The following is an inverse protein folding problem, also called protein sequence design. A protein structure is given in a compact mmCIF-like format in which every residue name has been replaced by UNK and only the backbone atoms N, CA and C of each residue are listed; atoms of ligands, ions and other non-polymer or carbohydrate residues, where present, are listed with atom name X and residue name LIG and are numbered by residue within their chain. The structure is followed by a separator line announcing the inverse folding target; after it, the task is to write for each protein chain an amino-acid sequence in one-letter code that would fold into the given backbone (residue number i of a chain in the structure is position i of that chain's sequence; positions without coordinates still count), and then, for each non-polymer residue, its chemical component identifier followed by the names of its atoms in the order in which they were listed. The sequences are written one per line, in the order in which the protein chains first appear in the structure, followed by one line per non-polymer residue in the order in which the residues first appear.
data_IF_104023003534
#
_entry.id   IF_104023003534
#
_cell.length_a   1.000
_cell.length_b   1.000
_cell.length_c   1.000
_cell.angle_alpha   90.00
_cell.angle_beta   90.00
_cell.angle_gamma   90.00
#
_symmetry.space_group_name_H-M   'P 1'
#
loop_
_entity.id
_entity.type
_entity.pdbx_description
1 polymer ?
#
# COMPACT_ATOMS: atom_id res chain seq x y z
N UNK A 1 16.92 0.60 -23.98
CA UNK A 1 17.09 0.23 -22.58
C UNK A 1 15.41 0.39 -21.63
N UNK A 2 15.05 -0.40 -20.85
CA UNK A 2 13.59 -0.30 -20.36
C UNK A 2 14.49 0.36 -18.86
N UNK A 3 13.97 1.09 -18.71
CA UNK A 3 14.55 2.14 -16.94
C UNK A 3 13.43 0.89 -16.15
N UNK A 4 14.03 -0.05 -15.82
CA UNK A 4 14.23 -1.02 -14.46
C UNK A 4 14.28 0.04 -13.28
N UNK A 5 13.64 -0.05 -12.50
CA UNK A 5 13.39 0.87 -10.90
C UNK A 5 14.72 0.26 -9.79
N UNK A 6 15.46 1.01 -9.46
CA UNK A 6 16.34 0.58 -8.15
C UNK A 6 15.37 0.62 -7.01
N UNK A 7 15.01 0.00 -6.13
CA UNK A 7 14.35 0.02 -4.24
C UNK A 7 14.21 1.10 -4.26
N UNK A 8 15.53 2.32 -4.07
CA UNK A 8 15.88 3.53 -3.47
C UNK A 8 15.10 4.71 -4.44
N UNK A 9 15.32 4.04 -5.88
CA UNK A 9 14.23 5.16 -6.73
C UNK A 9 12.82 4.73 -6.91
N UNK A 10 12.67 4.03 -6.77
CA UNK A 10 10.98 3.40 -7.03
C UNK A 10 9.94 4.38 -5.14
N UNK A 11 11.49 4.28 -4.40
CA UNK A 11 10.59 4.64 -2.90
C UNK A 11 10.17 6.36 -3.21
N UNK A 12 11.76 6.87 -3.50
CA UNK A 12 11.89 8.32 -3.94
C UNK A 12 10.51 8.78 -5.34
N UNK A 13 10.32 7.61 -6.31
CA UNK A 13 9.66 7.93 -7.38
C UNK A 13 8.01 7.97 -6.82
N UNK A 14 7.65 7.01 -6.50
CA UNK A 14 6.29 6.96 -5.88
C UNK A 14 5.98 7.93 -4.64
N UNK A 15 6.82 8.05 -3.88
CA UNK A 15 6.58 9.34 -3.02
C UNK A 15 6.49 11.00 -3.38
N UNK A 16 7.09 10.99 -4.81
CA UNK A 16 6.75 12.21 -5.49
C UNK A 16 5.40 12.09 -6.39
N UNK A 17 5.28 11.11 -6.81
CA UNK A 17 3.99 10.77 -7.30
C UNK A 17 2.32 10.81 -6.05
N UNK A 18 2.35 10.76 -5.13
CA UNK A 18 1.80 10.71 -3.90
C UNK A 18 1.61 11.71 -2.64
N UNK A 19 2.74 12.29 -2.65
CA UNK A 19 2.83 13.44 -1.67
C UNK A 19 1.92 14.36 -1.68
N UNK A 20 2.03 15.21 -2.69
CA UNK A 20 0.54 16.32 -2.80
C UNK A 20 -0.76 15.72 -2.41
N UNK A 21 -1.02 14.74 -2.51
CA UNK A 21 -2.20 14.08 -2.24
C UNK A 21 -2.16 13.88 -0.96
N UNK A 22 -1.07 13.16 -0.25
CA UNK A 22 -1.46 12.86 1.25
C UNK A 22 -1.34 14.16 1.87
N UNK A 23 -0.67 15.15 1.11
CA UNK A 23 -0.67 16.62 1.76
C UNK A 23 -1.80 17.11 1.68
N UNK A 24 -2.44 17.33 0.99
CA UNK A 24 -3.72 17.88 0.68
C UNK A 24 -4.96 17.35 1.69
N UNK A 25 -4.79 15.85 1.97
CA UNK A 25 -5.01 14.98 3.05
C UNK A 25 -4.93 15.20 4.85
N UNK A 26 -4.12 16.18 4.17
CA UNK A 26 -3.31 16.37 5.63
C UNK A 26 -2.31 15.63 6.52
N UNK A 27 -1.68 14.84 5.53
CA UNK A 27 -0.21 13.92 5.91
C UNK A 27 0.62 14.79 6.14
N UNK A 28 1.53 14.18 6.86
CA UNK A 28 3.32 14.73 6.80
C UNK A 28 4.28 13.14 6.15
N UNK A 29 5.02 13.82 4.93
CA UNK A 29 6.10 12.81 5.12
C UNK A 29 7.43 12.76 6.15
N UNK A 30 7.12 11.62 6.22
CA UNK A 30 8.50 10.78 7.39
C UNK A 30 9.96 11.28 6.65
N UNK A 31 10.22 11.40 5.39
CA UNK A 31 11.67 12.25 5.01
C UNK A 31 12.10 11.50 3.55
N UNK A 32 13.44 11.61 3.11
CA UNK A 32 13.55 11.68 1.56
C UNK A 32 14.27 10.57 1.82
N UNK A 33 13.41 8.71 1.37
CA UNK A 33 14.32 7.87 1.57
C UNK A 33 13.13 6.92 1.46
N UNK A 34 12.06 6.80 2.40
CA UNK A 34 11.30 5.90 2.12
C UNK A 34 9.57 6.55 1.75
N UNK A 35 9.06 6.00 0.93
CA UNK A 35 7.60 6.78 0.72
C UNK A 35 7.14 6.48 1.81
N UNK A 36 6.53 6.79 3.00
CA UNK A 36 6.01 6.82 3.95
C UNK A 36 5.34 8.29 4.51
N UNK A 37 4.07 8.67 5.23
CA UNK A 37 3.11 9.88 5.80
C UNK A 37 2.76 9.08 6.51
N UNK A 38 2.44 10.08 8.05
CA UNK A 38 1.75 9.90 8.85
C UNK A 38 0.92 11.28 9.10
N UNK A 39 -0.14 10.62 9.75
CA UNK A 39 -1.08 11.61 10.20
C UNK A 39 -1.90 11.14 11.86
N UNK A 40 -1.34 12.21 12.64
CA UNK A 40 -1.21 11.98 14.10
C UNK A 40 -0.51 10.26 14.45
N UNK A 41 -1.30 9.56 14.74
CA UNK A 41 -0.80 7.91 14.92
C UNK A 41 -0.66 6.78 13.94
N UNK A 42 -1.02 7.52 12.44
CA UNK A 42 -1.04 6.50 11.49
C UNK A 42 0.33 6.50 10.51
N UNK A 43 0.67 5.88 10.24
CA UNK A 43 1.86 5.74 9.32
C UNK A 43 1.60 4.93 8.04
N UNK A 44 0.94 5.63 6.74
CA UNK A 44 1.51 4.73 5.44
C UNK A 44 2.40 4.14 5.26
N UNK A 45 2.36 3.57 4.13
CA UNK A 45 4.14 3.55 3.80
C UNK A 45 4.03 2.34 2.65
N UNK A 46 4.82 2.40 1.69
CA UNK A 46 5.56 1.37 0.45
C UNK A 46 6.58 0.64 1.03
N UNK A 47 6.28 -0.39 0.46
CA UNK A 47 7.16 -1.35 0.71
C UNK A 47 7.82 -2.25 -0.81
N UNK A 48 9.24 -2.65 -0.61
CA UNK A 48 9.25 -3.57 -1.82
C UNK A 48 9.99 -5.00 -1.27
N UNK A 49 9.80 -6.08 -1.78
CA UNK A 49 10.03 -7.07 -1.01
C UNK A 49 11.76 -7.52 -0.78
N UNK A 50 12.64 -7.15 -1.28
CA UNK A 50 13.65 -6.94 -1.44
C UNK A 50 14.70 -5.61 -1.27
N UNK A 51 14.78 -5.02 -0.10
CA UNK A 51 15.73 -3.88 0.10
C UNK A 51 16.79 -4.05 -0.42
N UNK A 52 17.23 -3.96 -1.25
CA UNK A 52 18.46 -3.65 -1.60
C UNK A 52 18.93 -2.95 -2.90
N UNK A 53 20.17 -2.46 -3.38
CA UNK A 53 20.17 -1.61 -4.45
C UNK A 53 20.53 -2.04 -5.55
N UNK A 54 20.49 -3.94 -5.32
CA UNK A 54 20.61 -4.46 -6.66
C UNK A 54 19.26 -4.76 -7.06
N UNK A 55 18.04 -4.72 -6.84
CA UNK A 55 16.74 -4.80 -7.49
C UNK A 55 16.11 -4.01 -8.68
N UNK A 56 16.10 -4.50 -9.67
CA UNK A 56 15.71 -4.22 -10.68
C UNK A 56 14.27 -4.63 -11.67
N UNK A 57 13.01 -3.79 -11.29
CA UNK A 57 11.74 -4.44 -11.29
C UNK A 57 11.53 -5.74 -10.02
N UNK A 58 10.17 -5.81 -9.55
CA UNK A 58 9.85 -6.15 -8.61
C UNK A 58 8.71 -5.80 -8.08
N UNK A 59 8.31 -6.28 -7.06
CA UNK A 59 6.99 -6.62 -6.30
C UNK A 59 7.24 -5.32 -5.06
N UNK A 60 5.82 -4.77 -4.86
CA UNK A 60 6.03 -3.83 -3.53
C UNK A 60 4.63 -3.81 -3.29
N UNK A 61 4.60 -3.93 -1.87
CA UNK A 61 2.78 -3.47 -1.36
C UNK A 61 3.30 -2.23 -0.46
N UNK A 62 1.52 -2.05 -0.29
CA UNK A 62 1.00 -1.09 0.50
C UNK A 62 0.36 -1.05 1.43
N UNK A 63 1.36 -0.75 2.85
CA UNK A 63 0.56 -0.77 4.25
C UNK A 63 0.26 0.56 5.09
N UNK A 64 -0.61 0.09 6.07
CA UNK A 64 -0.97 1.33 6.94
C UNK A 64 -0.68 0.74 8.22
N UNK A 65 0.15 1.44 9.32
CA UNK A 65 0.00 0.82 10.65
C UNK A 65 -0.83 1.92 11.23
N UNK A 66 -1.69 1.76 12.30
CA UNK A 66 -2.43 2.51 13.39
C UNK A 66 -1.84 2.23 14.69
N UNK A 67 -1.62 3.24 15.36
CA UNK A 67 -1.07 3.27 16.95
C UNK A 67 0.15 3.32 16.79
N UNK A 68 0.79 3.06 17.91
CA UNK A 68 2.12 3.21 18.66
C UNK A 68 2.99 1.56 18.25
N UNK A 69 2.25 0.36 17.73
CA UNK A 69 2.50 -0.54 17.92
C UNK A 69 2.56 -1.17 15.93
N UNK A 70 3.41 -1.76 15.99
CA UNK A 70 3.74 -2.33 14.21
C UNK A 70 3.06 -3.31 14.25
N UNK A 71 2.19 -4.04 15.58
CA UNK A 71 1.13 -4.83 15.54
C UNK A 71 0.09 -4.95 14.38
N UNK A 72 -0.53 -3.63 14.26
CA UNK A 72 -1.91 -3.20 13.15
C UNK A 72 -1.28 -2.95 11.75
N UNK A 73 -0.74 -3.88 11.13
CA UNK A 73 -0.04 -3.59 9.67
C UNK A 73 -0.82 -3.95 8.94
N UNK A 74 -1.87 -3.22 8.83
CA UNK A 74 -3.19 -3.22 7.43
C UNK A 74 -2.75 -2.94 5.95
N UNK A 75 -2.47 -4.08 5.39
CA UNK A 75 -2.04 -3.94 4.28
C UNK A 75 -3.69 -3.42 3.38
N UNK A 76 -3.42 -1.87 2.58
CA UNK A 76 -4.53 -1.12 2.49
C UNK A 76 -5.51 -1.64 1.82
N UNK A 77 -4.75 -2.42 0.64
CA UNK A 77 -5.67 -3.09 -0.70
C UNK A 77 -6.35 -3.68 -0.20
N UNK A 78 -6.80 -4.38 1.08
CA UNK A 78 -7.98 -4.89 1.38
C UNK A 78 -9.00 -4.10 1.98
N UNK A 79 -9.04 -2.84 1.38
CA UNK A 79 -10.12 -1.84 1.65
C UNK A 79 -10.67 -1.26 0.40
N UNK A 80 -10.30 -1.70 -0.75
CA UNK A 80 -10.70 -1.72 -1.83
C UNK A 80 -12.12 -2.15 -1.95
N UNK A 81 -13.24 -1.80 -2.41
CA UNK A 81 -14.43 -2.54 -2.97
C UNK A 81 -13.89 -3.36 -4.37
N UNK A 82 -14.74 -4.36 -4.66
CA UNK A 82 -15.09 -4.69 -5.95
C UNK A 82 -14.69 -4.70 -6.70
N UNK A 83 -15.13 -3.21 -7.67
CA UNK A 83 -15.17 -2.57 -8.75
C UNK A 83 -13.52 -2.36 -8.59
N UNK A 84 -13.12 -1.83 -7.23
CA UNK A 84 -11.64 -1.69 -7.79
C UNK A 84 -10.66 -2.44 -7.77
N UNK A 85 -10.88 -3.73 -7.05
CA UNK A 85 -10.19 -4.84 -7.15
C UNK A 85 -10.08 -5.35 -8.93
N UNK A 86 -11.21 -5.37 -9.27
CA UNK A 86 -11.30 -5.64 -10.88
C UNK A 86 -10.10 -4.35 -11.88
N UNK A 87 -10.37 -3.18 -11.46
CA UNK A 87 -9.44 -2.29 -11.98
C UNK A 87 -8.19 -2.66 -11.82
N UNK A 88 -7.84 -2.95 -10.28
CA UNK A 88 -6.33 -3.51 -9.71
C UNK A 88 -5.53 -4.38 -10.90
N UNK A 89 -6.49 -5.59 -10.60
CA UNK A 89 -6.29 -6.96 -11.06
C UNK A 89 -6.21 -6.70 -12.70
N UNK A 90 -6.83 -5.67 -13.08
CA UNK A 90 -6.90 -5.78 -15.52
C UNK A 90 -5.24 -4.71 -15.54
N UNK A 91 -5.00 -3.84 -14.30
CA UNK A 91 -4.11 -3.56 -14.38
C UNK A 91 -2.26 -4.12 -14.14
N UNK A 92 -2.31 -5.00 -12.98
CA UNK A 92 -1.29 -6.17 -12.97
C UNK A 92 -1.42 -6.65 -14.42
N UNK A 93 -2.40 -7.42 -14.79
CA UNK A 93 -2.23 -8.60 -15.90
C UNK A 93 -1.65 -7.83 -16.62
N UNK A 94 -2.04 -6.43 -17.24
CA UNK A 94 -1.44 -5.61 -18.20
C UNK A 94 0.18 -5.45 -18.08
N UNK A 95 0.33 -5.34 -16.59
CA UNK A 95 1.79 -4.87 -16.36
C UNK A 95 2.65 -6.58 -16.60
N UNK A 96 2.21 -6.88 -16.35
CA UNK A 96 2.90 -8.64 -16.47
C UNK A 96 2.75 -9.20 -17.84
N UNK A 97 2.05 -8.38 -18.80
CA UNK A 97 2.25 -8.60 -20.02
C UNK A 97 3.71 -8.13 -20.86
N UNK A 98 3.91 -7.55 -20.52
CA UNK A 98 4.54 -6.13 -21.05
C UNK A 98 6.18 -6.65 -21.47
N UNK A 99 6.77 -7.60 -22.61
CA UNK A 99 7.69 -7.92 -22.71
C UNK A 99 8.61 -6.81 -23.59
N UNK A 100 9.67 -6.73 -23.26
CA UNK A 100 10.56 -7.89 -22.28
C UNK A 100 10.64 -7.38 -20.88
N UNK A 101 10.48 -8.86 -20.21
CA UNK A 101 10.43 -8.58 -18.65
C UNK A 101 12.13 -8.61 -18.73
N UNK A 102 12.58 -7.92 -17.27
CA UNK A 102 13.51 -8.21 -16.20
C UNK A 102 14.20 -9.44 -16.85
N UNK A 103 15.66 -9.42 -17.65
CA UNK A 103 16.34 -10.87 -17.48
C UNK A 103 17.19 -10.70 -15.89
N UNK A 104 17.65 -11.58 -15.45
CA UNK A 104 16.27 -13.21 -14.62
C UNK A 104 14.92 -11.90 -14.36
N UNK A 105 13.69 -13.18 -14.83
CA UNK A 105 12.33 -12.70 -14.23
C UNK A 105 12.61 -12.99 -12.40
N UNK A 106 12.00 -11.73 -11.79
CA UNK A 106 12.17 -12.23 -10.37
C UNK A 106 11.37 -13.28 -10.05
N UNK A 107 11.35 -13.78 -8.95
CA UNK A 107 10.91 -14.76 -8.27
C UNK A 107 10.33 -14.30 -6.79
N UNK A 108 9.07 -15.04 -7.18
CA UNK A 108 8.19 -14.89 -5.66
C UNK A 108 7.70 -16.14 -5.06
N UNK A 109 7.58 -15.75 -3.76
CA UNK A 109 6.78 -16.98 -2.85
C UNK A 109 5.70 -16.79 -3.11
N UNK A 110 4.44 -17.50 -2.91
CA UNK A 110 2.90 -17.44 -3.35
C UNK A 110 2.28 -18.62 -2.19
N UNK A 111 1.54 -18.54 -1.74
CA UNK A 111 0.13 -19.86 -1.39
C UNK A 111 0.22 -20.48 -2.08
N UNK A 112 0.36 -21.63 -2.33
CA UNK A 112 -0.38 -22.72 -3.05
C UNK A 112 -1.32 -23.77 -2.25
N UNK A 113 -1.71 -24.33 -3.34
CA UNK A 113 -3.26 -25.18 -2.84
C UNK A 113 -3.28 -25.66 -1.66
N UNK A 114 -1.80 -26.12 -1.59
CA UNK A 114 -2.21 -27.08 0.46
C UNK A 114 -1.13 -26.11 1.47
N UNK A 115 -1.61 -24.49 1.17
CA UNK A 115 -0.74 -23.59 2.41
C UNK A 115 0.66 -23.74 2.16
N UNK A 116 1.15 -24.66 1.17
CA UNK A 116 2.77 -25.25 1.16
C UNK A 116 2.95 -23.41 -0.14
N UNK A 117 4.30 -23.03 0.25
CA UNK A 117 5.31 -21.81 -0.04
C UNK A 117 5.80 -22.71 -1.16
N UNK A 118 5.58 -21.39 -2.58
CA UNK A 118 5.59 -22.06 -3.78
C UNK A 118 7.03 -20.91 -4.63
N UNK A 119 8.15 -21.01 -5.38
CA UNK A 119 8.57 -19.85 -5.65
C UNK A 119 8.06 -19.94 -6.85
N UNK A 120 7.45 -18.71 -7.65
CA UNK A 120 6.90 -18.26 -8.77
C UNK A 120 7.76 -17.36 -9.34
N UNK A 121 7.92 -17.61 -10.74
CA UNK A 121 8.57 -16.49 -11.83
C UNK A 121 7.07 -15.14 -11.55
N UNK A 122 7.33 -14.14 -11.50
CA UNK A 122 7.03 -12.75 -11.28
C UNK A 122 5.85 -12.67 -12.67
N UNK A 123 6.23 -12.80 -13.43
CA UNK A 123 5.78 -12.80 -15.37
C UNK A 123 4.52 -13.84 -14.71
N UNK A 124 4.54 -14.94 -14.12
CA UNK A 124 3.68 -16.23 -13.98
C UNK A 124 2.65 -15.84 -12.87
N UNK A 125 2.62 -14.83 -11.74
CA UNK A 125 2.41 -14.66 -10.33
C UNK A 125 0.46 -14.66 -11.31
N UNK A 126 -0.05 -14.49 -12.38
CA UNK A 126 -1.62 -14.48 -12.12
C UNK A 126 -1.83 -15.91 -12.25
N UNK A 127 -0.90 -16.94 -12.87
CA UNK A 127 -1.48 -18.37 -12.95
C UNK A 127 -0.99 -19.16 -11.63
N UNK A 128 -0.02 -18.88 -10.90
CA UNK A 128 0.55 -19.07 -9.59
C UNK A 128 -0.21 -18.72 -8.16
N UNK A 129 -0.98 -17.94 -8.63
CA UNK A 129 -1.82 -17.33 -7.26
C UNK A 129 -3.37 -16.29 -7.91
N UNK A 130 -4.22 -17.31 -8.80
CA UNK A 130 -5.12 -16.51 -9.25
C UNK A 130 -6.12 -15.94 -8.66
N UNK A 131 -5.97 -16.35 -6.89
CA UNK A 131 -7.09 -16.05 -6.22
C UNK A 131 -6.38 -14.45 -5.11
N UNK A 132 -4.94 -13.93 -5.35
CA UNK A 132 -4.65 -13.35 -4.62
C UNK A 132 -5.30 -12.02 -4.31
N UNK A 133 -6.47 -11.76 -5.29
CA UNK A 133 -7.72 -10.37 -5.27
C UNK A 133 -8.77 -11.03 -4.88
N UNK A 134 -9.19 -12.12 -4.58
CA UNK A 134 -10.12 -12.53 -4.23
C UNK A 134 -10.69 -12.87 -2.73
N UNK A 135 -9.54 -12.51 -1.81
CA UNK A 135 -9.82 -12.31 0.00
C UNK A 135 -9.70 -11.36 0.28
N UNK A 136 -9.24 -11.01 1.62
CA UNK A 136 -8.84 -9.76 2.14
C UNK A 136 -7.52 -10.67 2.27
N UNK A 137 -6.79 -10.71 0.97
CA UNK A 137 -5.32 -11.03 1.02
C UNK A 137 -4.26 -9.89 0.94
N UNK A 138 -2.56 -10.87 1.46
CA UNK A 138 -1.81 -9.91 0.79
C UNK A 138 -1.56 -9.46 -0.70
N UNK A 139 -1.96 -7.86 -1.04
CA UNK A 139 -2.18 -8.24 -2.35
C UNK A 139 -0.49 -7.96 -2.96
N UNK A 140 0.56 -8.13 -3.98
CA UNK A 140 1.43 -8.04 -4.22
C UNK A 140 1.14 -7.18 -5.57
N UNK A 141 2.16 -5.94 -5.53
CA UNK A 141 1.46 -5.39 -6.77
C UNK A 141 3.06 -5.07 -7.93
N UNK A 142 2.90 -5.95 -8.64
CA UNK A 142 4.27 -6.46 -9.87
C UNK A 142 4.27 -5.13 -10.53
N UNK A 143 5.66 -4.45 -10.73
CA UNK A 143 6.44 -3.62 -11.32
C UNK A 143 7.62 -3.69 -12.20
N UNK A 144 7.72 -3.47 -12.96
CA UNK A 144 9.64 -3.25 -14.57
C UNK A 144 9.54 -1.90 -14.06
N UNK A 145 9.04 -0.99 -14.46
CA UNK A 145 9.63 0.42 -14.78
C UNK A 145 8.51 1.58 -14.11
N UNK A 146 9.40 2.45 -14.52
CA UNK A 146 9.22 3.99 -13.78
C UNK A 146 7.36 3.90 -14.11
N UNK A 147 7.04 3.96 -15.57
CA UNK A 147 5.58 3.86 -16.37
C UNK A 147 4.73 2.75 -15.01
N UNK A 148 5.47 1.94 -14.82
CA UNK A 148 4.63 0.90 -14.07
C UNK A 148 4.35 1.15 -12.35
N UNK A 149 5.00 2.32 -12.01
CA UNK A 149 4.73 3.10 -11.33
C UNK A 149 3.78 4.03 -11.26
N UNK A 150 3.89 4.45 -12.25
CA UNK A 150 3.15 6.33 -12.87
C UNK A 150 1.67 5.56 -13.03
N UNK A 151 1.57 4.52 -13.73
CA UNK A 151 0.44 3.60 -13.94
C UNK A 151 -0.43 2.97 -12.43
N UNK A 152 0.36 2.93 -11.63
CA UNK A 152 -0.39 2.22 -10.13
C UNK A 152 -0.25 3.51 -9.31
N UNK A 153 0.31 4.35 -9.52
CA UNK A 153 -0.11 6.09 -9.17
C UNK A 153 -1.34 6.95 -9.04
N UNK A 154 -1.42 6.47 -10.64
CA UNK A 154 -3.02 6.28 -11.31
C UNK A 154 -4.33 5.84 -10.77
N UNK A 155 -4.02 4.75 -10.32
CA UNK A 155 -4.93 3.86 -10.14
C UNK A 155 -5.11 3.85 -8.23
N UNK A 156 -3.83 4.31 -7.73
CA UNK A 156 -4.23 4.56 -6.57
C UNK A 156 -4.73 5.90 -6.34
N UNK A 157 -4.41 7.15 -6.71
CA UNK A 157 -4.07 8.62 -6.47
C UNK A 157 -6.10 9.07 -6.04
N UNK A 158 -7.35 8.22 -6.97
CA UNK A 158 -8.33 8.71 -6.76
C UNK A 158 -9.22 7.85 -5.46
N UNK A 159 -8.44 6.74 -4.87
CA UNK A 159 -9.11 5.81 -4.02
C UNK A 159 -8.56 6.20 -2.55
N UNK A 160 -7.17 6.91 -2.97
CA UNK A 160 -6.49 7.02 -1.07
C UNK A 160 -7.23 7.81 -0.36
N UNK A 161 -8.40 8.41 -0.18
CA UNK A 161 -9.24 9.62 0.64
C UNK A 161 -9.92 7.98 1.53
N UNK A 162 -10.30 7.13 0.51
CA UNK A 162 -11.07 5.69 1.00
C UNK A 162 -10.24 4.80 1.26
N UNK A 163 -8.84 4.85 1.01
CA UNK A 163 -7.95 3.44 0.98
C UNK A 163 -7.20 4.22 2.95
N UNK A 164 -6.98 5.11 2.99
CA UNK A 164 -7.00 5.87 4.04
C UNK A 164 -7.49 6.67 4.71
N UNK A 165 -8.77 6.25 4.58
CA UNK A 165 -10.09 6.87 5.65
C UNK A 165 -10.01 5.89 7.05
N UNK A 166 -10.02 6.39 8.38
CA UNK A 166 -10.59 6.36 9.28
C UNK A 166 -11.62 4.94 9.75
N UNK A 167 -11.24 3.31 9.96
CA UNK A 167 -12.02 2.84 10.09
C UNK A 167 -13.44 2.61 10.85
N UNK A 168 -14.02 1.93 11.14
CA UNK A 168 -15.12 2.65 11.84
C UNK A 168 -15.24 2.27 13.07
N UNK A 169 -13.91 1.91 13.69
CA UNK A 169 -13.41 1.64 14.92
C UNK A 169 -12.80 3.30 15.33
N UNK A 170 -12.37 3.69 14.66
CA UNK A 170 -11.71 5.20 14.44
C UNK A 170 -12.78 6.35 15.15
N UNK A 171 -14.32 5.96 14.88
CA UNK A 171 -15.01 6.84 15.43
C UNK A 171 -14.67 7.11 16.88
N UNK A 172 -14.47 6.01 17.87
CA UNK A 172 -14.06 6.50 19.02
C UNK A 172 -12.77 6.78 18.94
N UNK A 173 -12.73 7.92 19.06
CA UNK A 173 -11.01 8.72 19.49
C UNK A 173 -11.45 8.88 21.07
N UNK A 174 -10.79 7.41 22.06
CA UNK A 174 -10.97 8.41 23.19
C UNK A 174 -10.69 9.67 23.74
N UNK A 175 -10.29 10.47 23.18
CA UNK A 175 -9.50 11.86 23.32
C UNK A 175 -10.89 12.78 22.86
N UNK A 176 -11.64 12.56 22.20
CA UNK A 176 -12.89 13.19 22.01
C UNK A 176 -14.45 13.33 22.74
N UNK A 177 -14.23 11.78 23.82
CA UNK A 177 -15.09 11.14 24.54
C UNK A 177 -14.69 11.91 26.06
N UNK A 178 -13.14 12.30 26.09
CA UNK A 178 -12.44 12.77 27.65
C UNK A 178 -12.91 14.48 27.15
N UNK A 179 -12.69 14.87 26.28
CA UNK A 179 -12.81 16.79 26.11
C UNK A 179 -14.56 16.59 26.20
N UNK A 180 -15.46 15.87 25.73
CA UNK A 180 -16.89 15.88 25.86
C UNK A 180 -17.00 15.98 27.18
N UNK A 181 -16.48 14.37 28.46
CA UNK A 181 -17.23 14.58 29.24
C UNK A 181 -16.51 15.59 30.31
N UNK A 182 -15.79 16.19 30.26
CA UNK A 182 -14.66 17.09 30.67
C UNK A 182 -15.67 18.91 30.96
N UNK A 183 -16.80 19.13 29.55
CA UNK A 183 -17.46 19.30 29.11
C UNK A 183 -18.91 19.49 29.58
N UNK A 184 -19.45 18.62 30.01
CA UNK A 184 -20.52 17.84 30.72
C UNK A 184 -20.43 18.13 32.00
N UNK A 185 -18.99 17.30 33.47
CA UNK A 185 -18.84 17.27 34.19
C UNK A 185 -19.06 19.12 34.39
N UNK A 186 -18.72 20.08 33.72
CA UNK A 186 -18.56 21.41 34.06
C UNK A 186 -19.67 21.93 34.51
N UNK A 187 -20.86 21.35 33.63
CA UNK A 187 -22.44 22.25 33.86
C UNK A 187 -23.05 21.93 35.05
N UNK A 188 -22.44 20.79 35.92
CA UNK A 188 -22.96 20.14 36.79
C UNK A 188 -21.90 20.32 38.18
N UNK A 189 -21.22 21.81 37.96
CA UNK A 189 -20.52 21.89 39.33
C UNK A 189 -20.54 23.54 39.17
N UNK A 190 -22.00 24.08 39.00
CA UNK A 190 -22.29 25.36 40.09
C UNK A 190 -23.42 25.36 41.04
N UNK A 191 -21.95 25.47 42.54
CA UNK A 191 -22.63 25.34 43.78
C UNK A 191 -23.11 24.42 44.42
#
# INVERSE_FOLDING_TARGET
MRDYVKSRDFHRHMHSLLASRFQELGWKSQGTGRSSFTRGRRVFWLQVSQYSNSVMGGKFTLNMTQGSDHADDIRILRRLNEEDRLVGKALEERIIARLPRPDPDPEIEVVGENDATVLVKLGDLVRANPTQWDAPADVWLPYFGKSDLDDWAAFLLPRLDRLIAPSSSEMLDPLLWAQRFRHLTRLFRSK
#
